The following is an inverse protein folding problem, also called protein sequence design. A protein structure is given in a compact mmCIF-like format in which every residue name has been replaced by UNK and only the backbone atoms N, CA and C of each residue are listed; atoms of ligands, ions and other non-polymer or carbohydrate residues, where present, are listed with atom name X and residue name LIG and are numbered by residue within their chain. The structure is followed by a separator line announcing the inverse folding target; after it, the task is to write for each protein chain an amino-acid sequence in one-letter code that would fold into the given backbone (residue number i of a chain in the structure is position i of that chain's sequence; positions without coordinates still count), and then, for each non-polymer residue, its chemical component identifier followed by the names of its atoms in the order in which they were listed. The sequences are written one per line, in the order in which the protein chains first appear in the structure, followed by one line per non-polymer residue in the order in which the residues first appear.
data_IF_063907683243
#
_entry.id   IF_063907683243
#
_cell.length_a   1.000
_cell.length_b   1.000
_cell.length_c   1.000
_cell.angle_alpha   90.00
_cell.angle_beta   90.00
_cell.angle_gamma   90.00
#
_symmetry.space_group_name_H-M   'P 1'
#
loop_
_entity.id
_entity.type
_entity.pdbx_description
1 polymer ?
#
# COMPACT_ATOMS: atom_id res chain seq x y z
N UNK A 1 -3.80 -88.67 28.74
CA UNK A 1 -4.35 -87.77 28.01
C UNK A 1 -3.67 -86.22 28.72
N UNK A 2 -2.48 -85.91 28.00
CA UNK A 2 -1.75 -84.61 28.92
C UNK A 2 -2.09 -83.56 27.68
N UNK A 3 -3.14 -82.88 28.32
CA UNK A 3 -3.24 -81.88 27.47
C UNK A 3 -1.58 -80.82 27.26
N UNK A 4 -1.22 -80.13 25.96
CA UNK A 4 -0.15 -79.58 26.07
C UNK A 4 -0.55 -77.92 26.92
N UNK A 5 0.55 -77.26 27.31
CA UNK A 5 0.40 -75.82 27.88
C UNK A 5 0.43 -75.19 26.79
N UNK A 6 -0.91 -74.36 27.18
CA UNK A 6 -1.62 -72.94 26.56
C UNK A 6 -0.02 -72.03 26.56
N UNK A 7 0.54 -72.13 25.12
CA UNK A 7 1.47 -70.99 25.16
C UNK A 7 0.56 -69.73 25.01
N UNK A 8 0.63 -68.74 26.06
CA UNK A 8 0.36 -67.63 26.40
C UNK A 8 1.37 -66.66 25.90
N UNK A 9 1.66 -66.36 24.75
CA UNK A 9 2.43 -65.46 23.78
C UNK A 9 2.51 -64.36 24.52
N UNK A 10 3.51 -63.36 25.22
CA UNK A 10 3.23 -61.73 25.84
C UNK A 10 3.23 -60.95 24.84
N UNK A 11 3.39 -61.00 23.71
CA UNK A 11 3.63 -60.48 22.44
C UNK A 11 1.49 -59.86 22.02
N UNK A 12 0.82 -60.10 22.15
CA UNK A 12 -0.49 -59.39 22.34
C UNK A 12 -0.51 -58.40 22.77
N UNK A 13 0.52 -57.49 22.95
CA UNK A 13 -0.04 -56.49 24.09
C UNK A 13 1.02 -55.12 22.91
N UNK A 14 0.89 -55.54 21.71
CA UNK A 14 1.45 -54.14 20.36
C UNK A 14 0.44 -53.76 19.31
N UNK A 15 -0.92 -53.79 20.26
CA UNK A 15 -1.90 -52.91 19.82
C UNK A 15 -2.23 -51.65 20.16
N UNK A 16 -1.59 -50.53 19.47
CA UNK A 16 -1.36 -49.01 20.60
C UNK A 16 -0.30 -48.62 21.47
N UNK A 17 0.17 -47.99 20.77
CA UNK A 17 1.20 -47.24 22.12
C UNK A 17 2.91 -47.53 21.90
N UNK A 18 3.11 -46.36 21.17
CA UNK A 18 4.47 -46.15 20.71
C UNK A 18 5.18 -46.35 22.00
N UNK A 19 6.20 -46.97 22.62
CA UNK A 19 7.18 -46.64 23.55
C UNK A 19 7.57 -45.23 23.79
N UNK A 20 7.67 -45.05 25.74
CA UNK A 20 7.45 -43.65 26.34
C UNK A 20 8.17 -42.67 25.61
N UNK A 21 9.29 -43.44 25.20
CA UNK A 21 10.85 -42.85 24.17
C UNK A 21 10.42 -42.16 23.06
N UNK A 22 9.34 -42.83 22.08
CA UNK A 22 9.17 -42.82 21.02
C UNK A 22 7.89 -40.77 21.15
N UNK A 23 7.11 -41.87 22.33
CA UNK A 23 6.17 -40.44 22.53
C UNK A 23 6.68 -39.16 22.73
N UNK A 24 7.82 -39.45 23.65
CA UNK A 24 8.82 -38.06 23.99
C UNK A 24 9.65 -37.46 22.72
N UNK A 25 9.71 -37.86 22.17
CA UNK A 25 10.13 -37.66 20.59
C UNK A 25 9.54 -36.68 20.00
N UNK A 26 8.47 -38.19 19.53
CA UNK A 26 7.37 -36.69 18.73
C UNK A 26 6.58 -35.65 19.66
N UNK A 27 6.69 -35.31 20.87
CA UNK A 27 6.36 -34.37 21.74
C UNK A 27 7.31 -33.38 21.40
N UNK A 28 9.14 -33.68 21.45
CA UNK A 28 9.75 -32.83 20.90
C UNK A 28 9.36 -32.18 19.65
N UNK A 29 9.33 -33.74 18.68
CA UNK A 29 9.43 -32.93 17.26
C UNK A 29 8.43 -31.83 16.88
N UNK A 30 7.16 -32.00 17.75
CA UNK A 30 5.95 -31.06 17.99
C UNK A 30 6.57 -29.38 18.00
N UNK A 31 7.26 -29.61 19.22
CA UNK A 31 7.91 -28.56 19.66
C UNK A 31 8.37 -27.86 18.96
N UNK A 32 9.73 -28.52 18.09
CA UNK A 32 10.52 -27.67 17.26
C UNK A 32 10.10 -27.38 15.99
N UNK A 33 8.75 -27.99 15.37
CA UNK A 33 8.11 -27.49 14.39
C UNK A 33 7.01 -26.44 14.75
N UNK A 34 6.62 -26.21 16.08
CA UNK A 34 6.17 -25.06 16.41
C UNK A 34 7.01 -23.62 16.42
N UNK A 35 8.27 -23.91 16.78
CA UNK A 35 9.43 -22.97 17.13
C UNK A 35 9.66 -22.91 15.44
N UNK A 36 9.59 -23.01 14.18
CA UNK A 36 10.06 -22.99 13.84
C UNK A 36 8.66 -21.64 12.82
N UNK A 37 7.78 -22.21 13.24
CA UNK A 37 6.41 -21.64 12.83
C UNK A 37 6.85 -20.47 13.10
N UNK A 38 6.76 -20.24 14.52
CA UNK A 38 6.87 -18.64 15.00
C UNK A 38 8.19 -18.14 14.57
N UNK A 39 9.25 -18.86 14.08
CA UNK A 39 10.34 -17.81 13.56
C UNK A 39 10.20 -17.53 12.24
N UNK A 40 8.81 -18.09 11.68
CA UNK A 40 8.35 -18.17 9.74
C UNK A 40 7.17 -16.77 10.27
N UNK A 41 6.74 -16.94 10.98
CA UNK A 41 5.86 -15.79 11.48
C UNK A 41 6.05 -14.80 11.87
N UNK A 42 7.33 -14.38 12.37
CA UNK A 42 7.79 -13.29 12.64
C UNK A 42 8.82 -12.49 11.71
N UNK A 43 9.41 -13.36 10.77
CA UNK A 43 10.00 -13.31 9.54
C UNK A 43 8.80 -12.49 8.44
N UNK A 44 7.43 -13.22 8.74
CA UNK A 44 6.18 -12.82 7.47
C UNK A 44 6.23 -11.14 8.57
N UNK A 45 5.63 -11.45 9.69
CA UNK A 45 5.51 -9.54 9.99
C UNK A 45 6.19 -9.09 9.95
N UNK A 46 8.00 -9.19 9.71
CA UNK A 46 8.84 -8.27 9.61
C UNK A 46 8.70 -7.56 7.76
N UNK A 47 8.69 -8.56 7.21
CA UNK A 47 8.18 -8.67 5.59
C UNK A 47 6.94 -7.76 5.58
N UNK A 48 6.01 -8.06 5.66
CA UNK A 48 4.50 -6.95 5.83
C UNK A 48 4.74 -5.94 6.42
N UNK A 49 5.44 -5.74 7.73
CA UNK A 49 5.67 -4.36 7.89
C UNK A 49 6.58 -3.33 6.75
N UNK A 50 7.46 -4.11 6.82
CA UNK A 50 8.47 -3.33 5.66
C UNK A 50 7.78 -3.26 4.07
N UNK A 51 7.28 -3.88 3.93
CA UNK A 51 5.80 -3.90 2.56
C UNK A 51 4.93 -2.85 2.49
N UNK A 52 4.50 -2.75 3.83
CA UNK A 52 3.23 -1.72 4.08
C UNK A 52 3.75 -0.41 4.63
N UNK A 53 4.83 -0.02 5.33
CA UNK A 53 5.81 1.01 4.92
C UNK A 53 5.96 1.78 3.65
N UNK A 54 6.61 0.96 2.90
CA UNK A 54 6.32 1.33 1.03
C UNK A 54 5.46 1.42 0.63
N UNK A 55 4.48 0.36 0.20
CA UNK A 55 3.32 0.76 -0.17
C UNK A 55 2.61 2.17 0.57
N UNK A 56 2.55 2.70 1.93
CA UNK A 56 1.99 3.89 2.13
C UNK A 56 2.82 5.01 1.63
N UNK A 57 4.30 4.49 1.37
CA UNK A 57 4.98 5.96 0.82
C UNK A 57 4.42 5.91 -0.27
N UNK A 58 4.59 4.86 -1.37
CA UNK A 58 5.03 5.75 -2.78
C UNK A 58 3.20 5.19 -3.27
N UNK A 59 2.68 4.68 -2.81
CA UNK A 59 1.02 4.13 -3.15
C UNK A 59 -0.23 5.34 -2.64
N UNK A 60 -0.82 5.08 -3.51
CA UNK A 60 -2.41 5.00 -3.15
C UNK A 60 -2.90 4.00 -2.82
N UNK A 61 -3.32 3.72 -1.58
CA UNK A 61 -3.83 2.50 -1.05
C UNK A 61 -5.42 2.64 -0.82
N UNK A 62 -6.38 1.61 -1.39
CA UNK A 62 -7.72 1.76 -0.78
C UNK A 62 -7.90 1.13 0.78
N UNK A 63 -8.90 1.58 1.39
CA UNK A 63 -9.41 1.25 2.84
C UNK A 63 -9.08 -0.37 3.09
N UNK A 64 -9.49 -0.85 2.03
CA UNK A 64 -8.79 -2.53 1.93
C UNK A 64 -7.86 -3.35 2.14
N UNK A 65 -6.33 -2.15 1.61
CA UNK A 65 -4.98 -2.42 1.61
C UNK A 65 -4.98 -2.19 3.32
N UNK A 66 -5.73 -1.27 4.42
CA UNK A 66 -5.27 -1.27 5.32
C UNK A 66 -5.71 -2.35 6.30
N UNK A 67 -6.76 -2.29 6.22
CA UNK A 67 -7.48 -3.34 6.82
C UNK A 67 -7.26 -5.28 6.78
N UNK A 68 -6.97 -5.33 5.25
CA UNK A 68 -6.00 -6.78 5.32
C UNK A 68 -4.60 -6.89 5.47
N UNK A 69 -3.79 -5.73 5.78
CA UNK A 69 -2.62 -5.53 6.59
C UNK A 69 -2.81 -5.92 7.84
N UNK A 70 -3.79 -5.30 8.63
CA UNK A 70 -4.10 -5.22 10.25
C UNK A 70 -4.28 -6.72 10.13
N UNK A 71 -5.43 -7.30 9.99
CA UNK A 71 -5.73 -8.59 9.93
C UNK A 71 -4.61 -9.60 9.50
N UNK A 72 -3.67 -9.48 8.82
CA UNK A 72 -2.66 -10.31 8.33
C UNK A 72 -1.41 -10.07 9.44
N UNK A 73 -1.30 -8.96 9.81
CA UNK A 73 -0.87 -8.74 11.43
C UNK A 73 -1.20 -9.54 12.38
N UNK A 74 -2.55 -9.72 12.65
CA UNK A 74 -3.44 -10.10 13.99
C UNK A 74 -3.35 -11.64 13.68
N UNK A 75 -3.21 -12.02 12.45
CA UNK A 75 -3.56 -13.47 12.58
C UNK A 75 -2.03 -13.97 12.98
N UNK A 76 -0.82 -13.47 12.37
CA UNK A 76 0.49 -13.81 12.83
C UNK A 76 1.04 -13.57 14.60
N UNK A 77 0.57 -12.52 14.75
CA UNK A 77 0.36 -12.42 16.10
C UNK A 77 -0.25 -13.14 17.02
N UNK A 78 -1.50 -13.83 16.53
CA UNK A 78 -2.35 -14.53 17.35
C UNK A 78 -1.70 -16.59 17.18
N UNK A 79 -1.12 -16.58 15.66
CA UNK A 79 -0.70 -17.79 15.70
C UNK A 79 0.56 -17.99 17.07
N UNK A 80 1.57 -16.56 16.59
CA UNK A 80 3.03 -17.04 17.41
C UNK A 80 2.00 -17.16 19.30
N UNK A 81 1.22 -16.05 19.74
CA UNK A 81 0.55 -16.90 21.04
C UNK A 81 -0.15 -18.00 21.65
N UNK A 82 -1.02 -18.26 20.41
CA UNK A 82 -1.07 -19.97 20.35
C UNK A 82 -0.37 -20.88 20.51
N UNK A 83 0.83 -20.76 19.36
CA UNK A 83 2.37 -21.35 19.78
C UNK A 83 2.63 -21.66 20.77
N UNK A 84 2.46 -20.81 21.77
CA UNK A 84 3.27 -20.79 23.47
C UNK A 84 2.36 -21.39 24.11
N UNK A 85 1.06 -21.29 23.91
CA UNK A 85 0.29 -21.95 24.97
C UNK A 85 0.52 -23.47 24.55
N UNK A 86 0.74 -23.78 23.25
CA UNK A 86 0.79 -24.96 23.10
C UNK A 86 2.08 -25.81 23.62
N UNK A 87 2.82 -25.13 23.67
CA UNK A 87 4.09 -25.25 24.10
C UNK A 87 4.02 -25.63 25.52
N UNK A 88 3.88 -24.77 26.56
CA UNK A 88 3.40 -24.82 27.50
C UNK A 88 2.57 -26.03 28.06
N UNK A 89 1.40 -26.05 27.21
CA UNK A 89 0.46 -26.96 27.78
C UNK A 89 1.24 -28.50 27.51
N UNK A 90 1.77 -28.50 26.23
CA UNK A 90 2.79 -29.95 26.61
C UNK A 90 3.69 -30.23 27.10
N UNK A 91 4.45 -28.86 27.33
CA UNK A 91 5.46 -28.99 28.64
C UNK A 91 5.08 -29.43 30.24
N UNK A 92 4.13 -29.11 30.27
CA UNK A 92 3.63 -29.01 31.76
C UNK A 92 3.17 -30.54 31.52
N UNK A 93 2.23 -31.42 31.05
CA UNK A 93 1.96 -32.73 30.32
C UNK A 93 3.13 -33.79 31.10
N UNK A 94 4.19 -33.07 29.71
CA UNK A 94 5.74 -33.87 29.81
C UNK A 94 5.74 -33.79 31.62
N UNK A 95 5.68 -33.04 32.31
CA UNK A 95 6.51 -33.03 34.03
C UNK A 95 5.80 -33.98 34.41
N UNK A 96 3.78 -34.04 34.23
CA UNK A 96 2.80 -35.29 34.47
C UNK A 96 3.03 -36.31 33.96
N UNK A 97 4.32 -36.80 33.22
CA UNK A 97 4.56 -37.72 33.02
C UNK A 97 3.54 -38.23 31.89
N UNK A 98 2.35 -37.81 31.14
CA UNK A 98 1.63 -38.15 30.70
C UNK A 98 2.41 -37.44 28.93
N UNK A 99 3.16 -38.37 28.21
CA UNK A 99 3.47 -37.82 26.84
C UNK A 99 2.34 -37.98 25.93
N UNK A 100 1.24 -37.61 25.86
CA UNK A 100 0.03 -38.13 24.83
C UNK A 100 0.52 -36.86 23.50
N UNK A 101 0.29 -37.57 22.77
CA UNK A 101 0.25 -36.88 21.62
C UNK A 101 -0.72 -35.56 20.86
N UNK A 102 -2.20 -36.09 21.39
CA UNK A 102 -3.16 -35.63 21.72
C UNK A 102 -3.56 -33.53 22.96
N UNK A 103 -2.20 -33.69 23.91
CA UNK A 103 -2.09 -32.80 24.40
C UNK A 103 -1.53 -31.72 23.46
N UNK A 104 -1.90 -31.20 23.34
CA UNK A 104 -1.59 -29.69 22.28
C UNK A 104 -2.06 -30.26 21.10
N UNK A 105 -2.34 -31.41 20.23
CA UNK A 105 -2.28 -31.04 18.91
C UNK A 105 -3.30 -29.77 18.49
N UNK A 106 -4.61 -29.79 18.99
CA UNK A 106 -5.73 -28.86 18.63
C UNK A 106 -5.20 -27.13 18.54
N UNK A 107 -3.84 -27.12 19.92
CA UNK A 107 -3.17 -25.44 19.42
C UNK A 107 -2.09 -25.51 18.35
N UNK A 108 -1.43 -26.83 18.22
CA UNK A 108 -0.25 -26.61 17.31
C UNK A 108 -1.49 -26.35 15.77
N UNK A 109 -2.40 -27.20 15.81
CA UNK A 109 -3.56 -27.35 14.73
C UNK A 109 -3.74 -25.59 14.47
N UNK A 110 -4.48 -24.75 14.94
CA UNK A 110 -4.84 -23.48 15.14
C UNK A 110 -3.95 -22.58 14.92
N UNK A 111 -2.53 -23.16 15.03
CA UNK A 111 -1.54 -22.35 15.30
C UNK A 111 -1.26 -22.38 13.77
N UNK A 112 -0.92 -23.53 13.06
CA UNK A 112 -0.51 -23.30 11.37
C UNK A 112 -1.58 -22.95 10.89
N UNK A 113 -3.12 -22.84 11.28
CA UNK A 113 -4.06 -22.69 10.50
C UNK A 113 -4.09 -21.06 10.66
N UNK A 114 -3.84 -20.38 11.75
CA UNK A 114 -3.50 -18.83 11.82
C UNK A 114 -2.32 -18.16 10.83
N UNK A 115 -1.82 -19.30 10.84
CA UNK A 115 -0.06 -19.15 10.19
C UNK A 115 -0.49 -19.03 9.01
N UNK A 116 -1.17 -20.01 8.47
CA UNK A 116 -1.55 -19.67 6.56
C UNK A 116 -2.63 -19.00 6.68
N UNK A 117 -3.46 -18.52 7.21
CA UNK A 117 -4.75 -17.59 7.16
C UNK A 117 -3.73 -16.27 7.27
N UNK A 118 -2.95 -16.25 7.72
CA UNK A 118 -1.92 -14.40 8.23
C UNK A 118 -1.02 -14.78 6.71
N UNK A 119 -0.72 -15.55 5.78
CA UNK A 119 0.32 -15.93 4.51
C UNK A 119 -0.80 -15.69 3.47
N UNK A 120 -2.10 -15.57 3.82
CA UNK A 120 -2.95 -15.44 2.47
C UNK A 120 -3.63 -13.87 2.44
N UNK A 121 -3.91 -13.57 4.06
CA UNK A 121 -3.93 -12.22 4.01
C UNK A 121 -2.94 -11.51 3.42
N UNK A 122 -1.46 -11.84 3.80
CA UNK A 122 -0.56 -10.98 3.23
C UNK A 122 -0.79 -11.17 1.35
N UNK A 123 -1.26 -12.50 1.23
CA UNK A 123 -1.53 -12.69 -0.39
C UNK A 123 -2.63 -11.34 -0.75
N UNK A 124 -3.43 -11.35 -0.14
CA UNK A 124 -4.22 -10.17 -0.28
C UNK A 124 -3.95 -8.66 -0.39
N UNK A 125 -3.32 -8.41 0.30
CA UNK A 125 -2.30 -7.41 0.55
C UNK A 125 -1.61 -6.56 -0.71
N UNK A 126 -0.69 -7.70 -0.92
CA UNK A 126 -0.12 -7.42 -2.17
C UNK A 126 -0.77 -7.19 -3.58
N UNK A 127 -2.32 -7.73 -3.65
CA UNK A 127 -3.09 -7.61 -4.62
C UNK A 127 -3.67 -6.32 -4.33
N UNK A 128 -3.71 -6.09 -2.72
CA UNK A 128 -4.88 -4.51 -2.87
C UNK A 128 -3.93 -3.55 -2.99
N UNK A 129 -2.40 -3.85 -3.40
CA UNK A 129 -1.75 -2.35 -3.49
C UNK A 129 -1.84 -1.58 -4.41
N UNK A 130 -2.34 -0.43 -4.42
CA UNK A 130 -3.17 0.51 -5.24
C UNK A 130 -2.12 0.99 -6.44
N UNK A 131 -2.08 1.68 -7.55
CA UNK A 131 -1.68 2.79 -8.31
C UNK A 131 -0.24 3.50 -7.29
N UNK A 132 0.84 3.63 -8.27
CA UNK A 132 1.54 4.05 -8.02
C UNK A 132 1.48 5.72 -7.94
N UNK A 133 1.93 6.31 -7.02
CA UNK A 133 1.70 8.04 -6.51
C UNK A 133 2.53 8.30 -7.91
N UNK A 134 3.95 8.10 -7.81
CA UNK A 134 4.36 8.56 -9.53
C UNK A 134 3.79 9.20 -10.74
N UNK A 135 3.02 8.24 -11.02
CA UNK A 135 1.89 8.04 -12.41
C UNK A 135 0.98 9.09 -12.31
N UNK A 136 0.69 9.43 -10.73
CA UNK A 136 -0.56 10.48 -10.78
C UNK A 136 0.10 11.93 -10.82
N UNK A 137 1.47 11.99 -9.91
CA UNK A 137 2.72 13.24 -10.22
C UNK A 137 2.94 13.56 -11.12
N UNK A 138 3.35 12.42 -12.60
CA UNK A 138 4.04 12.99 -13.81
C UNK A 138 2.66 13.19 -14.86
N UNK A 139 1.45 12.50 -14.54
CA UNK A 139 0.03 13.24 -15.28
C UNK A 139 -0.09 14.63 -14.54
N UNK A 140 -0.14 14.99 -13.28
CA UNK A 140 -0.49 16.32 -13.13
C UNK A 140 0.20 17.51 -13.55
N UNK A 141 1.71 17.10 -13.42
CA UNK A 141 3.13 18.03 -14.16
C UNK A 141 2.75 17.82 -15.45
N UNK A 142 2.41 17.10 -16.52
CA UNK A 142 2.01 16.87 -17.53
C UNK A 142 0.90 17.72 -17.94
N UNK A 143 -0.03 18.06 -17.24
CA UNK A 143 -1.08 18.88 -17.28
C UNK A 143 -0.96 20.15 -16.83
N UNK A 144 -0.24 20.67 -16.27
CA UNK A 144 0.13 22.02 -15.82
C UNK A 144 1.36 22.40 -16.52
N UNK A 145 2.21 21.48 -17.20
CA UNK A 145 3.07 22.22 -18.54
C UNK A 145 2.25 22.33 -20.03
N UNK A 146 1.35 21.67 -19.92
CA UNK A 146 -0.11 22.13 -21.26
C UNK A 146 -0.71 23.37 -20.70
N UNK A 147 -1.26 23.51 -19.19
CA UNK A 147 -1.26 25.09 -19.08
C UNK A 147 -0.86 26.38 -19.24
N UNK A 148 0.68 25.87 -19.22
CA UNK A 148 1.74 26.87 -18.92
C UNK A 148 1.69 27.66 -20.41
N UNK A 149 1.86 25.95 -21.14
CA UNK A 149 2.23 26.75 -22.91
C UNK A 149 0.90 27.36 -23.28
N UNK A 150 -0.49 27.01 -22.96
CA UNK A 150 -1.72 27.75 -23.37
C UNK A 150 -1.73 29.25 -22.48
N UNK A 151 -1.27 29.14 -21.39
CA UNK A 151 -1.08 30.68 -20.76
C UNK A 151 -0.55 31.65 -21.78
N UNK A 152 0.88 31.23 -22.27
CA UNK A 152 1.81 31.69 -22.84
C UNK A 152 1.99 31.92 -24.55
N UNK A 153 1.23 30.95 -25.06
CA UNK A 153 -0.14 31.56 -26.03
C UNK A 153 -1.18 32.83 -26.08
N UNK A 154 -1.47 32.44 -24.94
CA UNK A 154 -2.58 33.66 -24.75
C UNK A 154 -1.96 34.92 -24.10
N UNK A 155 -0.87 35.15 -23.52
CA UNK A 155 -0.47 36.41 -23.55
C UNK A 155 0.36 36.71 -25.09
N UNK A 156 0.74 36.28 -25.37
CA UNK A 156 1.10 36.59 -26.61
C UNK A 156 0.37 36.75 -28.00
N UNK A 157 -0.90 36.53 -27.49
CA UNK A 157 -2.01 36.56 -28.48
C UNK A 157 -2.43 38.55 -27.65
N UNK A 158 -2.42 38.18 -26.53
CA UNK A 158 -2.87 39.31 -26.33
C UNK A 158 -1.81 40.69 -26.57
N UNK A 159 -0.40 40.14 -26.62
CA UNK A 159 0.66 41.32 -26.55
C UNK A 159 0.46 41.64 -28.50
N UNK A 160 0.15 40.82 -28.89
CA UNK A 160 -0.32 41.17 -30.18
C UNK A 160 -1.56 42.00 -30.46
N UNK A 161 -2.49 42.03 -30.17
CA UNK A 161 -3.58 42.72 -29.62
C UNK A 161 -3.32 43.88 -29.58
N UNK A 162 -2.37 43.98 -28.35
CA UNK A 162 -2.14 45.23 -27.66
C UNK A 162 -1.35 46.69 -28.74
N UNK A 163 -0.40 45.39 -29.48
CA UNK A 163 0.68 46.02 -30.45
C UNK A 163 -0.14 46.51 -31.45
N UNK A 164 -1.45 45.69 -32.03
CA UNK A 164 -2.17 46.28 -32.58
C UNK A 164 -3.49 47.95 -32.74
N UNK A 165 -3.63 47.82 -31.36
CA UNK A 165 -4.50 49.14 -30.33
C UNK A 165 -3.55 49.93 -30.05
N UNK A 166 -1.97 49.50 -30.05
CA UNK A 166 -1.20 50.87 -30.14
C UNK A 166 -0.86 51.67 -31.37
N UNK A 167 -0.80 50.61 -32.82
CA UNK A 167 -0.51 51.37 -33.81
C UNK A 167 -2.05 51.89 -34.27
N UNK A 168 -2.96 51.56 -33.94
CA UNK A 168 -4.49 52.21 -34.38
C UNK A 168 -4.26 53.29 -33.61
N UNK A 169 -4.37 53.99 -32.20
CA UNK A 169 -4.00 54.81 -31.63
C UNK A 169 -3.06 55.74 -32.12
N UNK A 170 -2.09 55.23 -32.29
CA UNK A 170 -0.90 56.09 -33.12
C UNK A 170 -1.48 56.66 -34.74
N UNK A 171 -2.44 55.87 -35.17
CA UNK A 171 -2.91 56.32 -36.66
C UNK A 171 -3.63 57.68 -36.54
N UNK A 172 -4.69 57.41 -35.31
CA UNK A 172 -5.73 58.41 -34.81
C UNK A 172 -5.07 59.37 -33.97
N UNK A 173 -4.01 60.03 -33.71
CA UNK A 173 -3.00 60.66 -33.07
C UNK A 173 -2.58 61.59 -33.75
N UNK A 174 -2.27 60.70 -35.21
CA UNK A 174 -1.68 61.75 -36.61
C UNK A 174 -2.78 62.48 -37.22
N UNK A 175 -4.36 61.85 -37.09
CA UNK A 175 -5.32 62.36 -37.53
C UNK A 175 -5.97 63.58 -37.39
N UNK A 176 -5.95 63.02 -35.90
CA UNK A 176 -5.92 64.25 -35.08
C UNK A 176 -5.33 65.66 -35.12
N UNK A 177 -4.37 65.51 -35.32
CA UNK A 177 -3.10 66.91 -35.30
C UNK A 177 -3.15 67.11 -36.89
N UNK A 178 -3.46 66.19 -38.28
CA UNK A 178 -3.93 66.97 -39.38
C UNK A 178 -4.90 67.56 -39.56
N UNK A 179 -6.23 67.45 -38.77
CA UNK A 179 -7.58 67.85 -38.34
C UNK A 179 -7.42 69.27 -37.49
N UNK A 180 -6.40 69.27 -36.47
CA UNK A 180 -5.69 70.78 -35.31
C UNK A 180 -5.36 71.41 -36.99
N UNK A 181 -4.44 71.05 -37.50
CA UNK A 181 -3.78 72.09 -38.35
C UNK A 181 -4.61 72.75 -39.74
N UNK A 182 -5.75 71.80 -39.73
CA UNK A 182 -7.03 72.54 -40.89
C UNK A 182 -7.31 73.27 -40.08
N UNK A 183 -8.10 72.64 -38.87
CA UNK A 183 -8.83 73.99 -38.36
C UNK A 183 -8.30 75.09 -37.96
N UNK A 184 -6.78 75.39 -37.87
CA UNK A 184 -6.15 76.63 -37.09
C UNK A 184 -5.63 77.23 -38.52
N UNK A 185 -5.39 76.67 -39.86
CA UNK A 185 -5.60 77.13 -41.10
C UNK A 185 -7.10 78.17 -41.80
N UNK A 186 -8.06 77.41 -41.14
CA UNK A 186 -9.61 77.86 -41.66
C UNK A 186 -9.51 79.34 -40.46
N UNK A 187 -9.37 79.06 -39.67
CA UNK A 187 -9.28 79.96 -38.65
C UNK A 187 -8.20 81.45 -39.06
N UNK A 188 -6.95 81.08 -39.45
CA UNK A 188 -6.36 82.26 -39.89
C UNK A 188 -6.85 83.00 -40.93
N UNK A 189 -7.38 81.86 -41.87
CA UNK A 189 -8.20 83.01 -42.85
C UNK A 189 -9.64 83.35 -43.16
N UNK A 190 -10.37 82.79 -41.92
CA UNK A 190 -11.27 83.63 -41.61
C UNK A 190 -11.07 85.12 -41.10
N UNK A 191 -9.46 85.54 -40.08
CA UNK A 191 -8.90 86.39 -39.35
C UNK A 191 -8.89 87.67 -40.92
N UNK A 192 -7.91 86.87 -41.70
CA UNK A 192 -7.81 87.42 -42.80
C UNK A 192 -8.78 88.05 -43.65
N UNK A 193 -9.85 87.16 -44.00
CA UNK A 193 -11.17 88.09 -44.40
C UNK A 193 -12.08 89.06 -43.49
N UNK A 194 -11.65 88.89 -42.45
CA UNK A 194 -12.45 89.75 -41.12
C UNK A 194 -11.34 90.84 -41.16
N UNK A 195 -10.73 91.22 -41.70
CA UNK A 195 -9.53 92.40 -41.22
C UNK A 195 -10.48 93.77 -42.48
N UNK A 196 -10.53 94.69 -41.79
CA UNK A 196 -10.83 95.46 -42.48
C UNK A 196 -9.78 96.09 -43.57
N UNK A 197 -10.56 96.82 -44.42
CA UNK A 197 -9.84 97.36 -45.69
C UNK A 197 -9.88 98.93 -45.32
#
# INVERSE_FOLDING_TARGET
MVQPPQNTNPNQQTGQGGTGEDRRAAVNVSITLSSQLIAAALAGLTVLAAYVAYVLSERETPPVFGISALLAAAAFIASIFVAGRAITASRDRGFAGDWSLAAGKSLYNLQALLCIGGILLFGVVLLASGAPRAAQLERTVQTLEQRLEQLEQEVKMLESSQSDTNQTLGSYGLRIEDLTRRADQLDARYADLAAPQ
#
